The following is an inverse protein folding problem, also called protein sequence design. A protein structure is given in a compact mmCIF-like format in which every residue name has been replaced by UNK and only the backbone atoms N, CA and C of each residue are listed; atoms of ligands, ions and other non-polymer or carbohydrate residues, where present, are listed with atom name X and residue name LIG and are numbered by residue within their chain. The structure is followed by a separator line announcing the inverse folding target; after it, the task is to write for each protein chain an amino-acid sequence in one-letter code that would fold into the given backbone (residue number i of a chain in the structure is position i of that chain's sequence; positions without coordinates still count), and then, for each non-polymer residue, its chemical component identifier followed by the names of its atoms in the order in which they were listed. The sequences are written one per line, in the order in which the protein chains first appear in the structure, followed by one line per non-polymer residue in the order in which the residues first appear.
data_IF_179920669334
#
_entry.id   IF_179920669334
#
_cell.length_a   1.000
_cell.length_b   1.000
_cell.length_c   1.000
_cell.angle_alpha   90.00
_cell.angle_beta   90.00
_cell.angle_gamma   90.00
#
_symmetry.space_group_name_H-M   'P 1'
#
loop_
_entity.id
_entity.type
_entity.pdbx_description
1 polymer ?
#
# COMPACT_ATOMS: atom_id res chain seq x y z
N UNK A 1 97.67 40.88 10.68
CA UNK A 1 97.51 39.40 10.46
C UNK A 1 97.45 38.13 11.23
N UNK A 2 95.85 37.72 11.35
CA UNK A 2 95.04 36.57 11.74
C UNK A 2 94.20 36.65 11.32
N UNK A 3 93.81 35.51 10.42
CA UNK A 3 92.59 34.82 9.71
C UNK A 3 91.89 33.98 10.91
N UNK A 4 90.60 34.27 10.86
CA UNK A 4 89.78 33.47 11.98
C UNK A 4 88.55 32.77 10.73
N UNK A 5 88.93 31.21 10.79
CA UNK A 5 88.52 30.42 9.85
C UNK A 5 87.06 30.21 10.93
N UNK A 6 85.98 29.89 10.44
CA UNK A 6 84.44 30.24 10.83
C UNK A 6 84.36 28.50 10.51
N UNK A 7 84.14 27.69 11.29
CA UNK A 7 83.46 26.02 11.09
C UNK A 7 82.46 26.50 11.64
N UNK A 8 81.42 26.57 10.06
CA UNK A 8 79.90 26.40 10.66
C UNK A 8 79.84 25.02 10.73
N UNK A 9 78.92 24.54 11.75
CA UNK A 9 78.62 23.27 11.93
C UNK A 9 77.44 22.89 11.39
N UNK A 10 77.95 22.10 10.20
CA UNK A 10 76.35 21.33 9.13
C UNK A 10 75.80 20.45 9.80
N UNK A 11 76.04 20.07 11.16
CA UNK A 11 75.03 19.12 11.73
C UNK A 11 74.10 19.91 12.46
N UNK A 12 73.97 20.90 13.00
CA UNK A 12 72.72 21.57 13.80
C UNK A 12 71.36 22.02 12.91
N UNK A 13 72.03 22.04 11.41
CA UNK A 13 70.76 22.46 10.71
C UNK A 13 69.64 21.35 10.15
N UNK A 14 70.44 20.20 9.87
CA UNK A 14 69.61 19.18 8.98
C UNK A 14 68.41 18.52 10.46
N UNK A 15 68.87 18.55 11.83
CA UNK A 15 68.53 18.07 12.91
C UNK A 15 67.36 18.80 13.00
N UNK A 16 67.16 20.22 12.71
CA UNK A 16 66.41 21.30 13.75
C UNK A 16 65.06 20.97 11.86
N UNK A 17 65.61 20.42 10.86
CA UNK A 17 64.55 20.29 9.90
C UNK A 17 63.72 18.97 10.10
N UNK A 18 64.90 17.92 10.11
CA UNK A 18 63.62 16.86 11.03
C UNK A 18 62.86 16.83 12.13
N UNK A 19 63.21 17.50 13.16
CA UNK A 19 61.92 17.84 14.44
C UNK A 19 60.95 18.40 13.74
N UNK A 20 60.79 19.55 12.89
CA UNK A 20 60.04 20.50 12.10
C UNK A 20 59.37 19.61 11.54
N UNK A 21 59.79 18.72 10.37
CA UNK A 21 59.09 17.80 9.36
C UNK A 21 58.36 17.01 10.58
N UNK A 22 58.47 16.42 11.50
CA UNK A 22 58.14 15.51 12.30
C UNK A 22 57.00 15.79 12.83
N UNK A 23 56.88 17.36 13.26
CA UNK A 23 55.82 17.90 14.25
C UNK A 23 54.99 18.37 12.98
N UNK A 24 55.23 18.60 11.85
CA UNK A 24 54.32 18.92 10.99
C UNK A 24 53.38 18.01 10.15
N UNK A 25 54.13 16.67 10.68
CA UNK A 25 53.67 15.54 9.95
C UNK A 25 52.66 14.76 11.24
N UNK A 26 53.14 15.21 12.46
CA UNK A 26 52.14 14.48 13.41
C UNK A 26 50.70 15.89 13.24
N UNK A 27 50.91 16.78 12.94
CA UNK A 27 49.90 17.59 12.89
C UNK A 27 48.75 17.45 11.78
N UNK A 28 49.73 17.03 10.75
CA UNK A 28 48.45 16.36 9.68
C UNK A 28 47.53 15.57 10.13
N UNK A 29 48.40 14.67 10.68
CA UNK A 29 47.81 13.04 11.17
C UNK A 29 46.85 13.55 11.92
N UNK A 30 47.15 14.13 13.56
CA UNK A 30 45.80 14.41 13.88
C UNK A 30 44.71 15.39 13.41
N UNK A 31 45.06 16.57 12.17
CA UNK A 31 44.05 17.22 11.98
C UNK A 31 43.02 16.13 10.64
N UNK A 32 44.14 15.03 10.42
CA UNK A 32 42.45 13.86 9.37
C UNK A 32 42.12 13.26 10.45
N UNK A 33 42.95 12.73 11.81
CA UNK A 33 41.99 11.88 12.40
C UNK A 33 40.62 12.57 13.46
N UNK A 34 40.82 13.92 13.11
CA UNK A 34 39.71 14.67 13.67
C UNK A 34 38.36 14.86 12.52
N UNK A 35 39.31 15.13 11.43
CA UNK A 35 38.37 15.06 10.20
C UNK A 35 37.66 13.72 10.18
N UNK A 36 38.27 12.88 10.38
CA UNK A 36 37.86 11.13 10.06
C UNK A 36 36.15 11.28 11.22
N UNK A 37 36.26 11.61 12.32
CA UNK A 37 35.48 11.47 13.35
C UNK A 37 34.39 12.71 13.46
N UNK A 38 34.35 13.69 12.56
CA UNK A 38 33.30 14.50 12.06
C UNK A 38 32.48 14.02 11.16
N UNK A 39 33.54 13.30 10.29
CA UNK A 39 32.66 12.62 8.69
C UNK A 39 31.77 11.86 8.99
N UNK A 40 32.21 11.20 10.20
CA UNK A 40 31.36 9.96 10.51
C UNK A 40 29.80 9.84 11.09
N UNK A 41 30.00 11.70 11.96
CA UNK A 41 28.80 11.25 12.28
C UNK A 41 27.47 12.24 11.78
N UNK A 42 27.30 12.56 10.42
CA UNK A 42 26.92 13.15 9.59
C UNK A 42 25.31 12.18 8.89
N UNK A 43 25.69 10.51 8.74
CA UNK A 43 25.03 9.92 8.49
C UNK A 43 23.91 9.45 8.51
N UNK A 44 23.79 9.19 10.08
CA UNK A 44 22.74 8.94 11.16
C UNK A 44 21.83 9.95 11.64
N UNK A 45 22.13 10.88 12.07
CA UNK A 45 21.44 11.85 12.41
C UNK A 45 20.50 12.75 11.29
N UNK A 46 20.87 13.15 10.66
CA UNK A 46 20.02 13.49 9.12
C UNK A 46 19.40 12.42 8.70
N UNK A 47 19.28 10.93 8.78
CA UNK A 47 18.56 9.56 8.32
C UNK A 47 17.34 10.16 9.55
N UNK A 48 17.83 9.99 11.07
CA UNK A 48 16.97 10.40 12.22
C UNK A 48 15.88 11.55 12.49
N UNK A 49 16.69 12.62 11.65
CA UNK A 49 15.92 13.75 11.46
C UNK A 49 14.76 13.53 10.29
N UNK A 50 15.42 12.79 9.73
CA UNK A 50 13.83 12.68 8.57
C UNK A 50 12.65 12.02 8.58
N UNK A 51 13.16 10.68 9.77
CA UNK A 51 12.43 9.72 10.27
C UNK A 51 11.21 10.76 11.38
N UNK A 52 11.21 11.86 11.73
CA UNK A 52 10.13 12.35 12.53
C UNK A 52 8.95 13.28 12.27
N UNK A 53 8.08 12.75 12.65
CA UNK A 53 6.80 12.55 12.68
C UNK A 53 5.89 12.11 11.38
N UNK A 54 5.45 11.08 11.84
CA UNK A 54 4.81 10.42 11.33
C UNK A 54 5.01 9.17 10.06
N UNK A 55 6.25 9.32 9.73
CA UNK A 55 6.63 8.40 8.31
C UNK A 55 7.27 6.75 9.08
N UNK A 56 7.25 6.92 10.27
CA UNK A 56 7.39 5.32 10.79
C UNK A 56 6.61 4.49 11.41
N UNK A 57 6.37 3.26 11.11
CA UNK A 57 5.09 2.51 11.28
C UNK A 57 5.63 2.45 13.09
N UNK A 58 4.42 2.50 13.94
CA UNK A 58 4.64 2.38 15.42
C UNK A 58 4.62 1.03 15.12
N UNK A 59 4.11 -0.19 14.53
CA UNK A 59 4.32 -1.31 14.14
C UNK A 59 4.31 -1.88 12.75
N UNK A 60 4.98 -3.31 13.13
CA UNK A 60 5.02 -3.54 11.45
C UNK A 60 4.30 -5.46 11.95
N UNK A 61 3.52 -5.53 11.06
CA UNK A 61 3.42 -7.42 11.22
C UNK A 61 3.19 -7.98 9.39
N UNK A 62 3.87 -8.91 9.72
CA UNK A 62 4.32 -9.70 8.55
C UNK A 62 3.14 -10.78 8.21
N UNK A 63 2.84 -11.59 7.27
CA UNK A 63 1.78 -12.70 6.69
C UNK A 63 0.68 -12.44 7.87
N UNK A 64 0.10 -11.47 8.02
CA UNK A 64 -1.23 -11.09 8.65
C UNK A 64 -2.74 -11.74 8.40
N UNK A 65 -3.00 -12.43 9.39
CA UNK A 65 -4.44 -13.74 9.40
C UNK A 65 -5.02 -13.59 10.89
N UNK A 66 -6.03 -12.78 10.17
CA UNK A 66 -7.79 -12.39 10.92
C UNK A 66 -8.36 -12.91 10.63
N UNK A 67 -9.53 -13.46 11.64
CA UNK A 67 -10.09 -15.08 11.64
C UNK A 67 -11.74 -13.82 12.56
N UNK A 68 -12.74 -13.74 12.04
CA UNK A 68 -13.27 -13.49 12.33
C UNK A 68 -14.97 -14.53 12.62
N UNK A 69 -15.50 -14.88 13.36
CA UNK A 69 -16.04 -15.95 13.78
C UNK A 69 -17.43 -15.41 14.72
N UNK A 70 -18.70 -15.50 14.56
CA UNK A 70 -19.81 -15.39 14.96
C UNK A 70 -20.65 -16.76 14.91
N UNK A 71 -21.32 -16.96 16.42
CA UNK A 71 -21.74 -18.38 17.18
C UNK A 71 -21.32 -19.53 16.58
N UNK A 72 -19.16 -19.11 16.47
CA UNK A 72 -18.94 -20.20 16.18
C UNK A 72 -18.76 -20.66 15.17
N UNK A 73 -19.09 -20.33 14.05
CA UNK A 73 -18.81 -19.90 12.58
C UNK A 73 -18.05 -19.35 11.86
N UNK A 74 -18.02 -19.36 11.03
CA UNK A 74 -16.53 -18.68 10.25
C UNK A 74 -17.06 -17.39 9.34
N UNK A 75 -16.74 -16.12 9.93
CA UNK A 75 -17.75 -15.23 9.00
C UNK A 75 -17.12 -14.82 7.72
N UNK A 76 -15.98 -14.12 8.11
CA UNK A 76 -14.69 -13.68 7.57
C UNK A 76 -13.63 -13.71 8.16
N UNK A 77 -12.68 -13.33 6.79
CA UNK A 77 -11.12 -13.89 7.19
C UNK A 77 -10.32 -12.88 6.14
N UNK A 78 -9.37 -12.27 6.33
CA UNK A 78 -8.84 -11.37 5.79
C UNK A 78 -7.24 -11.53 6.22
N UNK A 79 -6.54 -11.55 5.06
CA UNK A 79 -4.92 -11.62 4.98
C UNK A 79 -4.31 -10.42 4.48
N UNK A 80 -2.59 -10.16 4.54
CA UNK A 80 -2.36 -9.23 4.06
C UNK A 80 -0.38 -9.89 4.20
N UNK A 81 0.22 -9.59 3.39
CA UNK A 81 1.72 -10.26 3.78
C UNK A 81 2.14 -9.03 4.31
N UNK A 82 1.96 -7.74 4.01
CA UNK A 82 2.47 -7.18 5.36
C UNK A 82 1.41 -5.80 5.94
N UNK A 83 1.50 -5.53 6.95
CA UNK A 83 0.74 -4.44 7.48
C UNK A 83 1.49 -3.59 8.81
N UNK A 84 1.06 -2.07 7.87
CA UNK A 84 1.82 -1.12 9.10
C UNK A 84 1.23 -0.50 9.50
N UNK A 85 1.54 0.24 11.01
CA UNK A 85 0.44 1.04 11.92
C UNK A 85 1.17 2.13 12.14
N UNK A 86 0.20 3.28 11.98
CA UNK A 86 0.81 4.37 12.22
C UNK A 86 -0.23 5.20 12.95
N UNK A 87 0.16 5.90 13.76
CA UNK A 87 -0.50 6.77 14.95
C UNK A 87 -0.14 8.56 14.51
N UNK A 88 -1.28 9.17 14.62
CA UNK A 88 -1.03 10.89 14.72
C UNK A 88 -1.97 11.27 15.24
N UNK A 89 -1.69 12.37 15.55
CA UNK A 89 -2.54 13.31 16.50
C UNK A 89 -3.74 13.05 16.65
N UNK A 90 -4.62 13.00 15.60
CA UNK A 90 -6.02 13.06 15.01
C UNK A 90 -6.66 11.52 14.34
N UNK A 91 -5.74 10.86 14.33
CA UNK A 91 -6.40 9.45 13.81
C UNK A 91 -4.49 8.62 13.71
N UNK A 92 -5.63 7.15 13.72
CA UNK A 92 -4.59 5.76 13.44
C UNK A 92 -4.75 5.41 12.34
N UNK A 93 -3.78 4.84 11.39
CA UNK A 93 -4.60 4.30 10.43
C UNK A 93 -3.39 2.66 10.10
N UNK A 94 -3.62 1.71 9.72
CA UNK A 94 -3.55 0.67 9.55
C UNK A 94 -3.17 0.69 7.95
N UNK A 95 -2.17 0.46 7.33
CA UNK A 95 -1.61 0.30 6.06
C UNK A 95 -1.40 -0.96 5.30
N UNK A 96 -1.49 -1.63 4.33
CA UNK A 96 -1.39 -2.68 3.76
C UNK A 96 -0.77 -2.50 2.28
N UNK A 97 0.41 -2.76 2.47
CA UNK A 97 0.95 -1.97 1.15
C UNK A 97 1.26 -3.21 -0.26
N UNK A 98 1.38 -4.59 0.14
CA UNK A 98 1.72 -5.19 -0.29
C UNK A 98 0.65 -6.69 -0.50
N UNK A 99 -0.47 -5.98 -1.14
CA UNK A 99 -1.83 -6.97 -0.94
C UNK A 99 -2.64 -7.10 0.33
N UNK A 100 -3.66 -7.15 -0.16
CA UNK A 100 -4.73 -7.56 1.04
C UNK A 100 -5.91 -8.19 0.50
N UNK A 101 -6.30 -9.11 1.55
CA UNK A 101 -7.82 -10.13 0.66
C UNK A 101 -8.28 -10.07 1.92
N UNK A 102 -10.00 -10.41 1.34
CA UNK A 102 -11.13 -10.60 2.17
C UNK A 102 -11.71 -11.55 1.90
N UNK A 103 -12.07 -12.63 2.59
CA UNK A 103 -13.03 -13.71 2.39
C UNK A 103 -14.30 -13.47 3.30
N UNK A 104 -15.41 -13.66 2.60
CA UNK A 104 -16.74 -14.24 3.52
C UNK A 104 -17.36 -15.29 3.42
N UNK A 105 -18.03 -15.48 4.67
CA UNK A 105 -18.44 -17.24 4.33
C UNK A 105 -19.87 -16.76 4.48
N UNK A 106 -20.64 -18.08 3.76
CA UNK A 106 -22.27 -17.86 4.31
C UNK A 106 -22.27 -18.85 5.55
N UNK A 107 -23.45 -19.09 6.42
CA UNK A 107 -23.88 -19.64 7.85
C UNK A 107 -23.27 -20.75 7.42
N UNK A 108 -22.97 -21.43 6.58
CA UNK A 108 -23.10 -22.93 6.51
C UNK A 108 -21.43 -23.33 6.19
N UNK A 109 -21.03 -22.25 5.87
CA UNK A 109 -19.02 -21.93 6.05
C UNK A 109 -18.90 -22.01 4.72
N UNK A 110 -19.93 -22.24 3.67
CA UNK A 110 -18.93 -21.91 2.41
C UNK A 110 -18.53 -20.25 1.95
N UNK A 111 -17.31 -20.50 1.34
CA UNK A 111 -16.45 -19.13 0.36
C UNK A 111 -18.23 -18.77 -0.68
N UNK A 112 -18.33 -17.40 -0.08
CA UNK A 112 -19.16 -16.80 -0.72
C UNK A 112 -18.49 -15.25 -1.46
N UNK A 113 -17.61 -14.73 -0.93
CA UNK A 113 -17.32 -13.57 -1.38
C UNK A 113 -15.39 -13.64 -1.24
N UNK A 114 -14.82 -12.91 -2.11
CA UNK A 114 -13.38 -12.83 -2.28
C UNK A 114 -13.34 -11.25 -2.64
N UNK A 115 -12.77 -10.38 -2.02
CA UNK A 115 -11.87 -9.33 -2.60
C UNK A 115 -10.50 -9.04 -2.32
N UNK A 116 -9.82 -8.97 -3.18
CA UNK A 116 -8.92 -9.12 -3.45
C UNK A 116 -8.31 -7.64 -4.18
N UNK A 117 -6.97 -6.90 -3.50
CA UNK A 117 -6.81 -5.27 -4.27
C UNK A 117 -5.39 -5.72 -3.79
N UNK A 118 -4.15 -4.26 -4.88
CA UNK A 118 -2.88 -4.45 -3.94
C UNK A 118 -2.65 -3.98 -3.49
N UNK A 119 -3.84 -2.73 -3.00
CA UNK A 119 -3.24 -2.34 -1.55
C UNK A 119 -4.69 -1.79 -0.57
N UNK A 120 -4.59 -1.79 1.04
CA UNK A 120 -5.67 -1.29 1.30
C UNK A 120 -5.19 0.06 2.40
N UNK A 121 -6.23 0.12 3.35
CA UNK A 121 -6.26 0.71 4.26
C UNK A 121 -7.27 1.33 4.84
N UNK A 122 -7.17 1.09 6.76
CA UNK A 122 -7.90 1.24 7.80
C UNK A 122 -7.64 2.15 8.63
N UNK A 123 -8.61 3.14 8.29
CA UNK A 123 -8.26 4.82 9.20
C UNK A 123 -9.69 4.76 9.98
N UNK A 124 -9.03 5.44 11.74
CA UNK A 124 -9.71 5.58 12.91
C UNK A 124 -9.25 6.73 12.93
N UNK A 125 -10.88 7.46 13.39
CA UNK A 125 -10.67 9.13 13.69
C UNK A 125 -10.62 8.77 14.96
N UNK A 126 -10.48 9.84 16.17
CA UNK A 126 -10.49 10.07 17.36
C UNK A 126 -11.92 10.90 17.55
N UNK A 127 -12.52 10.95 16.69
CA UNK A 127 -14.05 11.13 17.10
C UNK A 127 -14.95 9.60 16.39
N UNK A 128 -14.28 8.26 16.60
CA UNK A 128 -14.84 7.28 15.99
C UNK A 128 -15.37 7.12 15.30
N UNK A 129 -15.32 7.64 13.96
CA UNK A 129 -15.18 7.38 12.79
C UNK A 129 -14.75 6.01 12.50
N UNK A 130 -14.79 5.11 11.70
CA UNK A 130 -13.72 4.40 10.92
C UNK A 130 -13.95 4.32 9.46
N UNK A 131 -13.11 3.91 8.50
CA UNK A 131 -13.51 3.70 7.06
C UNK A 131 -12.08 3.11 6.87
N UNK A 132 -12.79 1.97 6.13
CA UNK A 132 -11.55 0.50 5.18
C UNK A 132 -11.69 1.04 3.56
N UNK A 133 -10.65 1.06 2.55
CA UNK A 133 -10.66 1.65 1.90
C UNK A 133 -9.71 0.34 1.07
N UNK A 134 -10.27 -0.10 0.33
CA UNK A 134 -8.97 -1.02 -0.78
C UNK A 134 -8.81 -0.12 -2.28
N UNK A 135 -8.07 -0.15 -2.75
CA UNK A 135 -7.72 0.18 -4.23
C UNK A 135 -6.10 -0.25 -4.45
N UNK A 136 -6.04 -0.12 -5.92
CA UNK A 136 -4.93 -0.50 -6.85
C UNK A 136 -5.41 -2.00 -7.09
N UNK A 137 -6.21 -2.49 -8.95
CA UNK A 137 -6.77 -3.42 -9.28
C UNK A 137 -7.66 -4.45 -8.10
N UNK A 138 -8.54 -3.25 -7.71
CA UNK A 138 -9.79 -3.93 -6.84
C UNK A 138 -10.88 -4.81 -7.65
N UNK A 139 -10.73 -6.49 -7.32
CA UNK A 139 -11.31 -6.89 -7.90
C UNK A 139 -12.25 -8.46 -6.57
N UNK A 140 -13.43 -8.14 -7.31
CA UNK A 140 -14.40 -8.93 -6.05
C UNK A 140 -15.26 -9.81 -6.69
N UNK A 141 -15.29 -11.15 -6.20
CA UNK A 141 -15.91 -12.28 -6.77
C UNK A 141 -16.57 -12.85 -5.93
N UNK A 142 -17.87 -13.20 -6.69
CA UNK A 142 -18.74 -13.69 -5.69
C UNK A 142 -19.08 -14.69 -5.97
N UNK A 143 -18.59 -16.20 -5.77
CA UNK A 143 -18.39 -17.22 -6.15
C UNK A 143 -19.96 -18.09 -6.09
N UNK A 144 -20.82 -17.36 -5.49
CA UNK A 144 -22.12 -18.50 -5.62
C UNK A 144 -23.09 -17.95 -6.74
N UNK A 145 -23.03 -16.61 -7.18
CA UNK A 145 -23.72 -15.72 -8.13
C UNK A 145 -23.02 -16.07 -9.49
N UNK A 146 -21.14 -16.42 -9.21
CA UNK A 146 -20.26 -16.68 -10.31
C UNK A 146 -19.93 -15.22 -11.14
N UNK A 147 -20.13 -13.95 -9.86
CA UNK A 147 -20.09 -12.56 -10.71
C UNK A 147 -18.79 -12.26 -10.41
N UNK A 148 -17.85 -11.80 -11.44
CA UNK A 148 -16.78 -10.94 -11.02
C UNK A 148 -16.55 -9.17 -11.32
N UNK A 149 -16.51 -8.43 -10.21
CA UNK A 149 -16.81 -7.06 -10.42
C UNK A 149 -15.38 -6.37 -10.15
N UNK A 150 -15.06 -5.81 -11.30
CA UNK A 150 -13.11 -5.12 -10.73
C UNK A 150 -13.49 -3.34 -11.27
N UNK A 151 -12.83 -2.69 -10.25
CA UNK A 151 -12.79 -1.20 -10.09
C UNK A 151 -11.57 -0.89 -9.28
N UNK A 152 -10.78 0.63 -9.58
CA UNK A 152 -10.40 1.00 -9.19
C UNK A 152 -9.81 0.98 -7.30
N UNK A 153 -10.65 1.48 -7.00
CA UNK A 153 -11.13 1.69 -5.17
C UNK A 153 -12.38 1.12 -4.79
N UNK A 154 -12.45 0.74 -3.73
CA UNK A 154 -13.62 0.03 -3.08
C UNK A 154 -13.39 0.56 -1.55
N UNK A 155 -14.39 1.38 -0.86
CA UNK A 155 -14.84 1.48 0.17
C UNK A 155 -15.49 0.48 1.10
N UNK A 156 -15.59 0.19 2.80
CA UNK A 156 -16.50 -0.46 3.27
C UNK A 156 -17.08 0.25 4.27
N UNK A 157 -18.45 0.30 4.38
CA UNK A 157 -18.80 1.38 5.35
C UNK A 157 -19.35 0.01 6.32
N UNK A 158 -18.60 -0.33 7.69
CA UNK A 158 -18.64 -1.85 8.44
C UNK A 158 -19.97 -1.28 9.39
N UNK A 159 -20.40 0.10 9.34
CA UNK A 159 -21.43 0.46 10.43
C UNK A 159 -22.73 -0.08 9.77
N UNK A 160 -23.10 0.62 8.38
CA UNK A 160 -23.65 0.44 7.28
C UNK A 160 -23.77 -1.10 6.85
N UNK A 161 -22.66 -1.80 6.70
CA UNK A 161 -22.56 -3.18 6.03
C UNK A 161 -22.50 -3.33 4.78
N UNK A 162 -22.43 -1.77 3.95
CA UNK A 162 -22.54 -2.01 2.49
C UNK A 162 -20.83 -1.06 2.25
N UNK A 163 -20.62 -1.96 1.12
CA UNK A 163 -19.04 -1.48 0.27
C UNK A 163 -20.12 -0.62 -1.08
N UNK A 164 -19.12 0.70 -1.68
CA UNK A 164 -19.29 1.63 -2.41
C UNK A 164 -18.17 1.87 -3.32
N UNK A 165 -18.15 2.54 -4.55
CA UNK A 165 -17.23 2.85 -4.95
C UNK A 165 -18.06 4.27 -5.86
N UNK A 166 -16.94 5.18 -6.41
CA UNK A 166 -17.14 6.20 -7.40
C UNK A 166 -16.60 5.95 -8.40
N UNK A 167 -15.35 5.27 -8.58
CA UNK A 167 -14.79 4.69 -9.73
C UNK A 167 -15.19 3.99 -11.33
N UNK A 168 -15.01 3.56 -12.13
CA UNK A 168 -15.47 2.93 -13.05
C UNK A 168 -15.46 1.39 -12.65
N UNK A 169 -16.66 0.67 -12.76
CA UNK A 169 -17.09 -0.45 -12.62
C UNK A 169 -17.11 -1.48 -13.65
N UNK A 170 -16.70 -2.66 -13.73
CA UNK A 170 -17.09 -3.68 -14.57
C UNK A 170 -17.68 -5.12 -13.60
N UNK A 171 -19.04 -5.47 -14.24
CA UNK A 171 -19.49 -6.68 -13.61
C UNK A 171 -19.53 -6.98 -14.68
N UNK A 172 -18.98 -8.65 -14.74
CA UNK A 172 -19.13 -10.08 -15.41
C UNK A 172 -19.94 -10.70 -14.53
N UNK A 173 -20.92 -10.92 -15.21
CA UNK A 173 -21.87 -12.20 -14.85
C UNK A 173 -21.97 -13.50 -15.96
N UNK A 174 -22.90 -14.62 -15.48
CA UNK A 174 -23.37 -15.37 -16.51
C UNK A 174 -24.47 -14.68 -17.69
N UNK A 175 -24.98 -13.68 -16.97
CA UNK A 175 -25.92 -13.15 -17.95
C UNK A 175 -25.63 -11.90 -18.80
N UNK A 176 -24.16 -11.50 -18.49
CA UNK A 176 -23.68 -10.53 -19.24
C UNK A 176 -22.78 -9.70 -18.87
N UNK A 177 -22.75 -8.31 -19.52
CA UNK A 177 -21.38 -7.25 -18.66
C UNK A 177 -22.28 -6.33 -18.34
N UNK A 178 -21.97 -5.63 -17.45
CA UNK A 178 -22.35 -4.56 -16.92
C UNK A 178 -21.21 -3.43 -16.59
N UNK A 179 -21.25 -2.14 -17.03
CA UNK A 179 -20.37 -1.23 -17.14
C UNK A 179 -20.56 -0.07 -16.45
N UNK A 180 -20.31 1.16 -15.66
CA UNK A 180 -20.56 1.92 -15.38
C UNK A 180 -20.58 2.89 -14.51
N UNK A 181 -20.30 3.72 -13.67
CA UNK A 181 -19.81 5.02 -12.89
C UNK A 181 -20.21 4.75 -11.54
N UNK A 182 -19.74 4.44 -10.31
CA UNK A 182 -20.27 4.16 -9.25
C UNK A 182 -20.63 2.75 -8.86
N UNK A 183 -20.76 2.44 -7.65
CA UNK A 183 -21.63 1.26 -7.36
C UNK A 183 -21.96 0.84 -5.91
N UNK A 184 -22.93 0.34 -5.77
CA UNK A 184 -23.19 0.06 -4.03
C UNK A 184 -23.54 -1.09 -3.66
N UNK A 185 -23.32 -1.65 -2.46
CA UNK A 185 -23.78 -3.40 -2.30
C UNK A 185 -24.06 -3.64 -1.48
N UNK A 186 -24.03 -4.70 -0.59
CA UNK A 186 -24.40 -5.45 0.68
C UNK A 186 -22.54 -5.85 0.56
N UNK A 187 -21.86 -5.58 2.10
CA UNK A 187 -20.98 -6.02 2.30
C UNK A 187 -20.10 -7.55 1.78
N UNK A 188 -21.26 -8.30 1.33
CA UNK A 188 -21.16 -9.81 0.49
C UNK A 188 -21.45 -9.83 -0.49
N UNK A 189 -21.36 -8.74 -1.43
CA UNK A 189 -21.67 -8.51 -2.80
C UNK A 189 -22.82 -9.02 -3.45
N UNK A 190 -23.76 -9.37 -2.29
CA UNK A 190 -25.09 -10.00 -3.41
C UNK A 190 -26.03 -9.29 -4.12
N UNK A 191 -26.11 -7.99 -3.95
CA UNK A 191 -26.90 -6.95 -4.31
C UNK A 191 -26.40 -5.85 -4.61
N UNK A 192 -25.80 -5.79 -5.96
CA UNK A 192 -25.11 -4.51 -6.39
C UNK A 192 -25.88 -4.08 -7.77
N UNK A 193 -25.75 -2.67 -7.56
CA UNK A 193 -26.29 -1.55 -8.22
C UNK A 193 -25.25 -0.55 -8.76
N UNK A 194 -25.18 -0.69 -10.12
CA UNK A 194 -24.20 0.18 -11.07
C UNK A 194 -24.91 1.39 -11.10
N UNK A 195 -24.20 2.52 -11.15
CA UNK A 195 -24.91 3.76 -11.54
C UNK A 195 -23.99 4.02 -12.65
N UNK A 196 -24.77 5.03 -13.06
CA UNK A 196 -24.28 5.82 -14.43
C UNK A 196 -24.18 4.56 -15.83
N UNK A 197 -24.85 3.48 -16.18
CA UNK A 197 -24.54 2.44 -17.05
C UNK A 197 -24.62 3.14 -18.29
N UNK A 198 -23.53 2.20 -19.18
CA UNK A 198 -22.73 2.46 -20.68
C UNK A 198 -22.47 1.07 -21.09
N UNK A 199 -22.59 1.07 -22.46
CA UNK A 199 -22.06 0.04 -23.10
C UNK A 199 -22.25 -1.63 -22.11
N UNK A 200 -23.22 -1.65 -21.65
CA UNK A 200 -23.85 -3.26 -20.96
C UNK A 200 -23.95 -4.13 -21.70
N UNK A 201 -24.45 -5.13 -21.72
CA UNK A 201 -25.20 -6.11 -22.17
C UNK A 201 -25.56 -7.40 -21.65
N UNK A 202 -27.13 -8.12 -22.09
CA UNK A 202 -27.28 -9.28 -21.10
C UNK A 202 -27.17 -10.21 -22.09
N UNK A 203 -27.64 -11.35 -21.87
CA UNK A 203 -28.14 -12.31 -22.07
C UNK A 203 -29.59 -13.02 -21.38
N UNK A 204 -30.55 -13.26 -22.84
CA UNK A 204 -31.52 -13.55 -22.52
C UNK A 204 -31.94 -15.02 -22.67
N UNK A 205 -31.97 -15.96 -21.92
CA UNK A 205 -32.29 -17.50 -22.54
C UNK A 205 -33.43 -17.78 -22.41
N UNK A 206 -34.40 -17.75 -23.84
CA UNK A 206 -35.83 -18.28 -24.49
C UNK A 206 -35.78 -19.45 -25.02
N UNK A 207 -36.32 -20.33 -24.38
CA UNK A 207 -36.61 -21.57 -25.39
C UNK A 207 -34.99 -22.28 -26.07
N UNK A 208 -34.69 -21.97 -25.21
CA UNK A 208 -32.77 -22.45 -25.76
C UNK A 208 -31.99 -21.39 -26.95
N UNK A 209 -32.71 -20.30 -27.28
CA UNK A 209 -32.47 -19.21 -28.28
C UNK A 209 -31.67 -17.94 -27.28
N UNK A 210 -30.36 -18.20 -27.33
CA UNK A 210 -29.56 -17.02 -26.86
C UNK A 210 -29.66 -15.29 -27.58
N UNK A 211 -30.59 -14.71 -26.83
CA UNK A 211 -30.86 -13.29 -27.32
C UNK A 211 -29.60 -12.04 -26.62
N UNK A 212 -29.05 -11.38 -27.61
CA UNK A 212 -28.05 -10.16 -26.80
C UNK A 212 -29.21 -8.92 -26.56
N UNK A 213 -29.05 -8.72 -25.53
CA UNK A 213 -29.93 -7.20 -24.86
C UNK A 213 -28.96 -6.05 -25.24
N UNK A 214 -28.79 -5.56 -25.71
CA UNK A 214 -27.96 -4.08 -26.16
C UNK A 214 -28.59 -3.45 -24.39
N UNK A 215 -28.54 -2.60 -23.51
CA UNK A 215 -28.97 -1.83 -22.52
C UNK A 215 -29.16 -0.73 -23.29
N UNK A 216 -27.97 0.09 -23.92
CA UNK A 216 -27.83 1.74 -24.81
C UNK A 216 -28.72 1.43 -26.38
N UNK A 217 -28.93 0.63 -27.14
CA UNK A 217 -29.35 0.43 -27.86
C UNK A 217 -30.15 -1.06 -28.21
N UNK A 218 -31.11 -0.43 -27.16
CA UNK A 218 -32.14 -1.85 -27.29
C UNK A 218 -32.85 -1.76 -28.58
N UNK A 219 -33.02 -2.09 -29.55
CA UNK A 219 -33.30 -2.32 -30.91
C UNK A 219 -34.56 -4.25 -30.89
N UNK A 220 -34.89 -4.62 -29.94
CA UNK A 220 -34.88 -5.53 -29.54
C UNK A 220 -34.97 -6.75 -29.75
N UNK A 221 -35.19 -7.86 -30.04
CA UNK A 221 -35.07 -9.60 -30.55
C UNK A 221 -34.65 -8.95 -31.83
N UNK A 222 -33.06 -9.68 -31.83
CA UNK A 222 -32.94 -10.09 -33.58
C UNK A 222 -33.79 -10.97 -34.68
N UNK A 223 -34.02 -10.53 -35.71
CA UNK A 223 -35.00 -11.34 -36.29
C UNK A 223 -34.13 -12.44 -36.84
N UNK A 224 -34.70 -13.28 -37.01
CA UNK A 224 -34.08 -14.53 -37.57
C UNK A 224 -34.11 -14.01 -39.26
N UNK A 225 -32.83 -13.72 -40.03
CA UNK A 225 -32.89 -14.21 -41.72
C UNK A 225 -33.46 -15.59 -42.60
#
# INVERSE_FOLDING_TARGET
MQRYEGFYNCKDSVVIGLNTFQNILKMIATATAVAFVVYSCKGKLAEADALSDGEVPMQTVRNMFIVHTENGGLQMRMEADLMERYERDTMSFEYFPEGFSVYAYTEEGLLETEIVSDNARHLKYNDGRETWEAFGNVVIRNLIKQEVMETDTLYWDQKNEKIHTHCYVKLYSPDGLMQGYGMESDQRARNSIIFNPFNSYGFVVQDRTKVVIDSVNFIGPMQKK
#
